data_IF_457220345921
#
_entry.id   IF_457220345921
#
_cell.length_a   1.000
_cell.length_b   1.000
_cell.length_c   1.000
_cell.angle_alpha   90.00
_cell.angle_beta   90.00
_cell.angle_gamma   90.00
#
_symmetry.space_group_name_H-M   'P 1'
#
loop_
_entity.id
_entity.type
_entity.pdbx_description
1 polymer ?
#
# COMPACT_ATOMS: atom_id res chain seq x y z
N UNK A 1 0.95 -8.47 -10.56
CA UNK A 1 -0.17 -7.42 -11.63
C UNK A 1 -1.25 -8.12 -11.64
N UNK A 2 -1.47 -8.98 -12.44
CA UNK A 2 -2.64 -9.48 -12.59
C UNK A 2 -3.49 -9.85 -11.43
N UNK A 3 -3.51 -10.40 -10.21
CA UNK A 3 -4.17 -10.57 -9.11
C UNK A 3 -4.62 -9.45 -8.35
N UNK A 4 -3.70 -8.88 -8.35
CA UNK A 4 -4.04 -6.52 -7.94
C UNK A 4 -5.52 -6.18 -8.96
N UNK A 5 -4.92 -6.43 -10.20
CA UNK A 5 -6.17 -5.75 -11.09
C UNK A 5 -7.51 -6.62 -10.75
N UNK A 6 -7.22 -7.98 -10.84
CA UNK A 6 -8.81 -8.55 -10.70
C UNK A 6 -9.14 -7.94 -9.37
N UNK A 7 -8.61 -8.41 -8.17
CA UNK A 7 -8.98 -7.65 -7.00
C UNK A 7 -9.28 -6.27 -6.82
N UNK A 8 -8.66 -5.48 -7.57
CA UNK A 8 -8.95 -3.98 -7.80
C UNK A 8 -9.96 -3.46 -8.32
N UNK A 9 -10.71 -4.26 -9.30
CA UNK A 9 -12.07 -4.33 -10.07
C UNK A 9 -13.03 -4.89 -9.12
N UNK A 10 -13.04 -5.88 -8.05
CA UNK A 10 -13.79 -6.00 -7.38
C UNK A 10 -13.98 -4.57 -5.99
N UNK A 11 -12.92 -4.23 -5.76
CA UNK A 11 -12.27 -2.70 -4.93
C UNK A 11 -13.70 -1.94 -5.62
N UNK A 12 -13.37 -1.29 -7.04
CA UNK A 12 -13.52 -0.53 -7.89
C UNK A 12 -15.51 -0.80 -8.12
N UNK A 13 -15.55 -1.95 -7.92
CA UNK A 13 -17.21 -2.07 -7.89
C UNK A 13 -17.93 -1.58 -6.46
N UNK A 14 -17.16 -1.17 -5.35
CA UNK A 14 -17.98 -1.23 -4.44
C UNK A 14 -17.62 0.21 -4.17
N UNK A 15 -17.04 0.83 -4.72
CA UNK A 15 -16.41 2.49 -4.63
C UNK A 15 -17.28 3.47 -4.67
N UNK A 16 -17.39 4.31 -3.90
CA UNK A 16 -18.62 5.26 -3.58
C UNK A 16 -20.07 5.18 -4.33
N UNK A 17 -20.24 3.23 -3.55
CA UNK A 17 -21.90 2.75 -3.68
C UNK A 17 -22.14 2.81 -2.51
N UNK A 18 -21.71 3.55 -1.37
CA UNK A 18 -22.50 3.69 0.27
C UNK A 18 -22.44 2.12 0.67
N UNK A 19 -21.63 1.27 0.52
CA UNK A 19 -21.37 -0.09 1.15
C UNK A 19 -20.85 0.21 2.59
N UNK A 20 -21.41 -0.82 3.75
CA UNK A 20 -21.58 -0.46 4.80
C UNK A 20 -20.06 -0.51 5.43
N UNK A 21 -19.75 0.03 6.34
CA UNK A 21 -18.42 0.20 6.67
C UNK A 21 -18.42 -0.72 8.36
N UNK A 22 -17.94 -1.87 8.56
CA UNK A 22 -17.51 -2.01 10.23
C UNK A 22 -16.62 -2.20 10.55
N UNK A 23 -16.47 -2.08 12.01
CA UNK A 23 -15.60 -1.47 12.95
C UNK A 23 -14.66 -3.12 13.05
N UNK A 24 -13.52 -2.82 12.75
CA UNK A 24 -12.44 -3.80 13.21
C UNK A 24 -12.34 -3.94 14.83
N UNK A 25 -11.60 -5.17 15.33
CA UNK A 25 -11.20 -4.68 17.18
C UNK A 25 -10.70 -3.37 17.33
N UNK A 26 -9.72 -3.19 16.95
CA UNK A 26 -8.87 -1.93 16.88
C UNK A 26 -9.74 -0.23 16.43
N UNK A 27 -10.81 -0.75 16.51
CA UNK A 27 -11.50 0.20 15.61
C UNK A 27 -10.91 1.24 14.13
N UNK A 28 -10.59 -0.10 13.47
CA UNK A 28 -10.36 0.98 11.80
C UNK A 28 -11.19 -0.03 11.10
N UNK A 29 -11.92 0.78 9.95
CA UNK A 29 -13.07 0.23 9.11
C UNK A 29 -12.62 -0.49 8.28
N UNK A 30 -13.67 -1.73 8.05
CA UNK A 30 -13.64 -2.65 7.40
C UNK A 30 -14.95 -2.54 6.38
N UNK A 31 -15.09 -3.13 4.81
CA UNK A 31 -15.95 -3.36 4.10
C UNK A 31 -15.65 -4.55 3.42
N UNK A 32 -17.32 -5.23 2.89
CA UNK A 32 -17.41 -6.36 2.15
C UNK A 32 -15.93 -6.33 1.08
N UNK A 33 -15.88 -5.18 0.61
CA UNK A 33 -15.05 -5.05 -0.84
C UNK A 33 -13.56 -5.48 0.00
N UNK A 34 -13.33 -5.09 1.09
CA UNK A 34 -11.67 -5.62 1.55
C UNK A 34 -11.91 -7.35 1.47
N UNK A 35 -13.17 -7.64 2.42
CA UNK A 35 -12.72 -9.40 2.28
C UNK A 35 -12.48 -9.54 1.06
N UNK A 36 -13.62 -9.63 -0.29
CA UNK A 36 -13.95 -10.38 -1.39
C UNK A 36 -12.93 -9.92 -2.18
N UNK A 37 -12.23 -8.30 -1.92
CA UNK A 37 -10.58 -8.92 -2.94
C UNK A 37 -9.79 -9.58 -2.41
N UNK A 38 -9.49 -9.42 -0.93
CA UNK A 38 -8.51 -10.30 -0.06
C UNK A 38 -8.86 -12.12 -0.29
N UNK A 39 -10.09 -12.64 -0.71
CA UNK A 39 -10.68 -14.06 -1.15
C UNK A 39 -9.80 -13.91 -2.58
N UNK A 40 -10.22 -13.20 -3.20
CA UNK A 40 -9.84 -13.05 -4.78
C UNK A 40 -8.43 -13.71 -4.76
N UNK A 41 -7.84 -12.56 -3.99
CA UNK A 41 -6.64 -12.95 -4.22
C UNK A 41 -5.87 -13.77 -3.57
N UNK A 42 -6.57 -14.42 -2.64
CA UNK A 42 -5.71 -16.12 -1.91
C UNK A 42 -6.00 -16.93 -2.96
N UNK A 43 -7.40 -16.97 -3.79
CA UNK A 43 -7.69 -17.79 -4.67
C UNK A 43 -6.76 -18.01 -5.78
N UNK A 44 -6.00 -16.57 -6.23
CA UNK A 44 -5.26 -16.71 -7.09
C UNK A 44 -4.10 -17.22 -6.97
N UNK A 45 -3.24 -16.83 -5.42
CA UNK A 45 -2.18 -17.13 -5.02
C UNK A 45 -2.20 -18.33 -4.90
N UNK A 46 -3.25 -19.61 -4.44
CA UNK A 46 -3.43 -20.74 -4.21
C UNK A 46 -3.00 -21.81 -5.67
N UNK A 47 -4.02 -21.01 -6.42
CA UNK A 47 -3.77 -21.42 -7.67
C UNK A 47 -2.58 -21.86 -8.58
N UNK A 48 -1.83 -20.86 -8.36
CA UNK A 48 -0.40 -20.16 -9.31
C UNK A 48 0.98 -21.00 -8.55
N UNK A 49 0.48 -20.54 -7.10
CA UNK A 49 1.72 -20.51 -5.34
C UNK A 49 1.22 -21.56 -4.26
N UNK A 50 0.94 -22.90 -5.07
CA UNK A 50 -0.12 -23.89 -4.31
C UNK A 50 0.51 -23.74 -2.58
N UNK A 51 1.99 -23.64 -2.55
CA UNK A 51 2.93 -24.32 -1.63
C UNK A 51 3.33 -22.86 -0.68
N UNK A 52 3.23 -21.95 -1.17
CA UNK A 52 3.56 -20.52 -0.74
C UNK A 52 2.70 -19.96 0.67
N UNK A 53 2.79 -19.48 1.63
CA UNK A 53 2.01 -19.21 2.79
C UNK A 53 1.78 -18.02 1.94
N UNK A 54 0.23 -17.16 2.88
CA UNK A 54 -0.21 -16.09 2.99
C UNK A 54 -0.63 -15.05 4.17
N UNK A 55 -0.02 -14.39 3.88
CA UNK A 55 -0.95 -12.93 5.45
C UNK A 55 -1.41 -12.15 4.97
N UNK A 56 -2.80 -12.28 5.33
CA UNK A 56 -3.60 -10.62 5.05
C UNK A 56 -4.36 -9.93 5.68
N UNK A 57 -4.51 -8.71 5.93
CA UNK A 57 -5.01 -8.03 6.80
C UNK A 57 -6.41 -8.62 7.32
N UNK A 58 -7.07 -9.01 6.13
CA UNK A 58 -8.62 -9.32 6.64
C UNK A 58 -8.72 -10.81 7.33
N UNK A 59 -7.74 -11.76 6.67
CA UNK A 59 -8.18 -13.51 7.11
C UNK A 59 -6.74 -13.93 8.02
N UNK A 60 -6.09 -13.02 7.79
CA UNK A 60 -5.06 -13.15 8.96
C UNK A 60 -3.64 -14.21 7.93
N UNK A 61 -3.25 -15.46 9.01
CA UNK A 61 -1.95 -15.74 8.37
C UNK A 61 -2.24 -17.66 7.96
N UNK A 62 -1.76 -18.11 7.25
CA UNK A 62 -1.85 -19.20 6.24
C UNK A 62 -0.51 -20.09 6.27
N UNK A 63 -0.10 -20.44 6.87
CA UNK A 63 1.29 -21.20 6.95
C UNK A 63 1.35 -22.22 5.32
N UNK A 64 2.52 -21.74 4.82
CA UNK A 64 3.20 -22.69 3.02
C UNK A 64 4.45 -23.57 3.68
N UNK A 65 5.16 -24.72 2.62
CA UNK A 65 5.67 -25.39 2.98
C UNK A 65 7.03 -25.25 1.59
N UNK A 66 6.41 -23.84 0.98
CA UNK A 66 7.72 -23.83 0.35
C UNK A 66 8.75 -22.38 0.78
N UNK A 67 8.48 -21.92 2.02
CA UNK A 67 9.74 -21.00 2.56
C UNK A 67 9.25 -19.70 1.80
N UNK A 68 8.31 -19.49 1.13
CA UNK A 68 7.24 -18.11 0.63
C UNK A 68 6.41 -18.03 1.17
N UNK A 69 6.43 -16.62 1.37
CA UNK A 69 4.89 -15.89 2.06
C UNK A 69 4.59 -14.71 1.09
N UNK A 70 3.36 -14.84 0.91
CA UNK A 70 2.18 -13.42 0.25
C UNK A 70 1.91 -12.55 1.32
N UNK A 71 2.08 -11.20 1.34
CA UNK A 71 1.30 -10.64 2.09
C UNK A 71 0.65 -9.45 1.62
N UNK A 72 -0.68 -9.25 1.68
CA UNK A 72 -1.84 -8.99 1.25
C UNK A 72 -2.52 -7.65 1.72
N UNK A 73 -2.80 -6.60 1.25
CA UNK A 73 -3.55 -5.47 1.71
C UNK A 73 -4.27 -5.69 0.45
N UNK A 74 -6.32 -5.83 0.78
CA UNK A 74 -6.66 -5.77 -0.27
C UNK A 74 -7.37 -4.17 -0.42
N UNK A 75 -7.36 -3.22 0.82
CA UNK A 75 -7.52 -1.94 0.49
C UNK A 75 -7.11 -0.85 1.33
N UNK A 76 -5.49 -0.95 1.43
CA UNK A 76 -4.49 0.12 2.03
C UNK A 76 -5.24 1.39 1.35
N UNK A 77 -5.51 2.25 2.84
CA UNK A 77 -6.51 3.29 2.52
C UNK A 77 -8.09 3.30 2.91
N UNK A 78 -8.35 2.16 3.44
CA UNK A 78 -10.19 1.93 3.66
C UNK A 78 -10.55 3.31 4.22
N UNK A 79 -10.02 4.21 4.89
CA UNK A 79 -10.31 5.56 5.52
C UNK A 79 -10.27 6.34 4.08
N UNK A 80 -10.20 6.48 3.47
CA UNK A 80 -10.00 7.06 2.02
C UNK A 80 -10.78 6.21 1.13
N UNK A 81 -11.18 4.83 0.82
CA UNK A 81 -11.52 4.24 0.15
C UNK A 81 -13.89 4.63 0.29
N UNK A 82 -13.20 4.68 2.13
CA UNK A 82 -15.11 4.85 2.70
C UNK A 82 -15.45 6.13 2.26
N UNK A 83 -14.62 7.47 2.31
CA UNK A 83 -14.97 8.58 2.14
C UNK A 83 -15.24 8.87 1.06
N UNK A 84 -14.85 8.05 0.13
CA UNK A 84 -14.67 8.21 -1.32
C UNK A 84 -13.84 8.76 -2.24
N UNK A 85 -12.75 8.98 -1.47
CA UNK A 85 -11.26 9.37 -1.73
C UNK A 85 -11.02 8.45 -2.87
N UNK A 86 -10.29 8.87 -4.15
CA UNK A 86 -10.00 7.94 -4.74
C UNK A 86 -7.75 7.25 -4.46
N UNK A 87 -7.68 7.43 -3.47
CA UNK A 87 -6.40 7.19 -2.85
C UNK A 87 -6.14 6.10 -1.92
N UNK A 88 -6.74 5.07 -1.90
CA UNK A 88 -6.67 3.61 -1.87
C UNK A 88 -5.77 2.26 -2.96
N UNK A 89 -5.08 1.69 -2.36
CA UNK A 89 -4.89 0.78 -3.36
C UNK A 89 -4.94 -0.81 -2.76
N UNK A 90 -4.28 -1.77 -3.85
CA UNK A 90 -4.99 -2.95 -3.53
C UNK A 90 -2.84 -3.54 -3.53
N UNK A 91 -2.47 -3.57 -2.46
CA UNK A 91 -0.93 -4.30 -2.14
C UNK A 91 -0.72 -5.77 -2.16
N UNK A 92 -0.06 -6.13 -2.75
CA UNK A 92 0.27 -7.46 -3.22
C UNK A 92 2.11 -7.78 -2.63
N UNK A 93 2.83 -8.87 -1.59
CA UNK A 93 4.03 -8.89 -2.08
C UNK A 93 4.86 -10.14 -1.72
N UNK A 94 5.78 -10.68 -2.16
CA UNK A 94 5.95 -12.12 -2.25
C UNK A 94 7.25 -11.58 -1.49
N UNK A 95 7.96 -12.24 -0.41
CA UNK A 95 8.74 -12.58 0.86
C UNK A 95 9.33 -14.09 0.80
N UNK A 96 10.68 -13.90 0.66
CA UNK A 96 11.23 -15.47 1.33
C UNK A 96 12.36 -15.17 2.30
N UNK A 97 13.35 -16.15 2.59
CA UNK A 97 14.77 -16.00 3.83
C UNK A 97 15.25 -14.70 3.49
N UNK A 98 15.47 -13.78 2.39
CA UNK A 98 15.84 -13.25 1.97
C UNK A 98 15.15 -11.95 1.49
N UNK A 99 14.01 -11.74 2.56
CA UNK A 99 12.98 -10.77 2.48
C UNK A 99 12.40 -10.55 1.55
N UNK A 100 11.67 -9.35 1.22
CA UNK A 100 10.26 -9.26 0.08
C UNK A 100 11.12 -9.47 -1.20
N UNK A 101 11.12 -10.12 -2.13
CA UNK A 101 11.12 -9.89 -3.52
C UNK A 101 10.61 -9.55 -4.82
N UNK A 102 9.17 -9.67 -4.18
CA UNK A 102 8.82 -8.97 -5.56
C UNK A 102 7.36 -8.05 -4.60
N UNK A 103 7.26 -6.72 -5.28
CA UNK A 103 5.74 -5.76 -4.98
C UNK A 103 5.26 -5.48 -5.82
N UNK A 104 3.71 -5.28 -5.41
CA UNK A 104 2.87 -4.76 -6.17
C UNK A 104 1.52 -3.68 -5.15
N UNK A 105 1.79 -2.56 -6.01
CA UNK A 105 0.61 -1.38 -5.61
C UNK A 105 -0.27 -1.15 -6.99
N UNK A 106 -1.73 -1.62 -6.96
CA UNK A 106 -2.97 -1.06 -7.94
C UNK A 106 -4.01 -0.39 -7.33
N UNK A 107 -3.55 1.11 -7.54
CA UNK A 107 -4.55 1.83 -7.46
C UNK A 107 -6.00 2.05 -8.61
N UNK A 108 -6.89 1.25 -7.81
CA UNK A 108 -8.00 0.96 -8.89
C UNK A 108 -8.86 2.05 -9.40
N UNK A 109 -9.17 3.04 -8.43
CA UNK A 109 -10.09 4.36 -8.90
C UNK A 109 -8.97 5.54 -9.50
N UNK A 110 -7.38 5.17 -9.51
CA UNK A 110 -6.65 5.97 -10.73
C UNK A 110 -6.50 5.12 -11.69
N UNK A 111 -6.55 3.98 -11.96
CA UNK A 111 -5.94 2.87 -13.05
C UNK A 111 -4.30 2.76 -12.95
N UNK A 112 -3.70 3.09 -11.60
CA UNK A 112 -2.38 3.48 -11.94
C UNK A 112 -1.53 2.10 -10.95
N UNK A 113 -0.47 1.36 -11.69
CA UNK A 113 -0.24 -0.16 -11.82
C UNK A 113 1.33 0.44 -11.35
N UNK A 114 2.11 0.06 -10.31
CA UNK A 114 3.66 0.31 -9.86
C UNK A 114 3.68 -0.97 -9.42
N UNK A 115 4.51 -1.55 -9.74
CA UNK A 115 5.41 -3.11 -9.30
C UNK A 115 7.01 -2.55 -9.51
N UNK A 116 7.36 -4.06 -8.67
CA UNK A 116 8.99 -4.17 -8.69
C UNK A 116 9.37 -5.27 -8.44
N UNK A 117 10.43 -5.65 -8.79
CA UNK A 117 11.18 -7.21 -8.53
C UNK A 117 12.88 -7.17 -8.12
N UNK A 118 13.37 -7.73 -6.93
CA UNK A 118 14.55 -7.15 -6.50
C UNK A 118 15.63 -7.45 -7.69
N UNK A 119 15.93 -6.16 -8.12
CA UNK A 119 17.22 -6.05 -8.93
C UNK A 119 16.48 -5.84 -10.91
N UNK A 120 15.25 -5.89 -10.61
CA UNK A 120 14.54 -6.08 -12.05
C UNK A 120 14.04 -4.66 -11.99
N UNK A 121 14.05 -3.88 -10.83
CA UNK A 121 13.53 -2.44 -10.64
C UNK A 121 12.37 -2.00 -11.05
N UNK A 122 11.92 -0.99 -11.08
CA UNK A 122 10.44 -0.37 -10.58
C UNK A 122 9.87 -0.40 -11.81
N UNK A 123 8.15 -0.69 -12.21
CA UNK A 123 7.58 -0.11 -13.46
C UNK A 123 6.13 0.50 -12.84
N UNK A 124 6.17 1.65 -14.04
CA UNK A 124 4.76 2.38 -13.42
C UNK A 124 3.64 2.48 -14.74
N UNK A 125 2.86 1.56 -14.42
CA UNK A 125 1.99 1.19 -16.07
C UNK A 125 2.87 1.09 -17.62
N UNK A 126 3.60 0.24 -16.63
CA UNK A 126 4.52 -0.44 -18.15
C UNK A 126 5.53 0.42 -18.23
N UNK A 127 5.57 1.45 -17.64
CA UNK A 127 7.10 2.26 -17.77
C UNK A 127 8.23 2.28 -16.85
N UNK A 128 9.20 2.31 -16.95
CA UNK A 128 10.19 2.37 -16.14
C UNK A 128 10.27 3.40 -15.02
N UNK A 129 9.95 3.62 -13.70
CA UNK A 129 9.70 4.23 -12.77
C UNK A 129 11.51 4.83 -12.10
N UNK A 130 11.32 5.74 -11.70
CA UNK A 130 12.63 6.62 -11.01
C UNK A 130 12.17 7.31 -9.81
N UNK A 131 12.70 7.21 -8.79
CA UNK A 131 12.87 8.10 -7.43
C UNK A 131 13.16 9.53 -8.11
N UNK A 132 13.03 10.66 -7.19
CA UNK A 132 13.26 11.88 -7.81
C UNK A 132 14.63 12.22 -7.33
N UNK A 133 15.19 13.08 -8.08
CA UNK A 133 16.75 13.74 -8.18
C UNK A 133 17.24 14.70 -6.82
N UNK A 134 15.66 15.06 -5.97
CA UNK A 134 15.70 16.13 -5.17
C UNK A 134 16.55 15.74 -4.17
N UNK A 135 17.79 16.91 -3.74
CA UNK A 135 18.72 16.39 -2.57
C UNK A 135 18.69 17.38 -1.10
N UNK A 136 17.72 18.26 -1.14
CA UNK A 136 17.72 19.18 0.01
C UNK A 136 16.35 19.42 0.21
N UNK A 137 16.47 19.64 1.75
CA UNK A 137 14.85 19.24 1.96
C UNK A 137 13.80 20.36 1.87
N UNK A 138 14.45 21.54 1.30
CA UNK A 138 13.83 23.23 0.88
C UNK A 138 13.29 22.95 -0.37
N UNK A 139 13.61 22.22 -1.11
CA UNK A 139 13.02 21.63 -2.32
C UNK A 139 11.99 21.00 -2.37
N UNK A 140 11.70 19.84 -1.36
CA UNK A 140 11.16 18.78 -0.94
C UNK A 140 9.74 18.50 -1.23
N UNK A 141 8.76 17.69 -1.87
CA UNK A 141 7.39 17.49 -1.39
C UNK A 141 7.25 16.19 -0.88
N UNK A 142 6.88 16.54 0.39
CA UNK A 142 6.95 15.05 1.41
C UNK A 142 5.26 15.15 1.60
N UNK A 143 4.76 13.79 1.75
CA UNK A 143 3.74 13.42 2.13
C UNK A 143 3.28 12.69 3.32
N UNK A 144 2.46 12.59 3.85
CA UNK A 144 1.88 12.04 5.21
C UNK A 144 0.68 11.32 4.88
N UNK A 145 0.51 10.07 5.44
CA UNK A 145 -0.79 9.60 6.04
C UNK A 145 -1.61 10.14 7.19
N UNK A 146 -0.97 10.38 8.03
CA UNK A 146 -2.17 11.21 9.41
C UNK A 146 -0.81 11.69 10.37
N UNK A 147 -1.38 13.26 10.44
CA UNK A 147 -1.40 14.03 11.88
C UNK A 147 -0.97 13.31 13.35
N UNK A 148 -1.88 12.76 13.41
CA UNK A 148 -2.50 11.78 14.57
C UNK A 148 -1.50 10.46 14.83
N UNK A 149 -1.35 10.06 14.37
CA UNK A 149 0.02 8.94 14.22
C UNK A 149 1.44 9.20 14.27
N UNK A 150 1.96 10.79 14.44
CA UNK A 150 2.68 11.19 14.65
C UNK A 150 2.52 11.70 15.90
N UNK A 151 1.34 12.22 16.49
CA UNK A 151 1.25 12.68 18.10
C UNK A 151 1.31 11.18 18.61
N UNK A 152 0.52 10.09 18.50
CA UNK A 152 1.08 8.86 19.08
C UNK A 152 1.97 7.74 19.32
N UNK A 153 2.45 8.35 17.91
CA UNK A 153 3.90 7.73 18.34
C UNK A 153 5.30 8.24 18.79
N UNK A 154 4.32 9.58 20.00
CA UNK A 154 5.94 10.51 20.20
C UNK A 154 6.56 10.94 19.24
N UNK A 155 6.83 11.13 18.09
CA UNK A 155 7.10 11.91 16.84
C UNK A 155 6.62 13.59 16.18
N UNK A 156 5.73 13.58 17.32
CA UNK A 156 5.23 15.35 16.36
C UNK A 156 7.16 16.17 16.25
N UNK A 157 7.31 16.25 17.30
CA UNK A 157 8.43 17.30 17.18
C UNK A 157 9.61 17.34 16.05
N UNK A 158 9.78 15.73 15.75
CA UNK A 158 10.62 15.55 14.51
C UNK A 158 10.06 15.83 13.63
N UNK A 159 8.50 15.30 13.16
CA UNK A 159 7.32 15.83 12.00
C UNK A 159 7.59 17.15 11.89
N UNK A 160 7.02 18.22 12.79
CA UNK A 160 7.15 19.47 12.46
C UNK A 160 8.97 20.04 12.16
N UNK A 161 9.67 19.62 12.69
CA UNK A 161 11.13 20.25 12.35
C UNK A 161 11.57 19.51 11.02
N UNK A 162 11.23 18.66 10.12
CA UNK A 162 10.91 18.41 8.68
C UNK A 162 10.10 19.03 7.93
N UNK A 163 8.51 19.62 8.18
CA UNK A 163 7.94 19.69 7.93
C UNK A 163 7.61 21.64 7.30
N UNK A 164 8.64 22.31 8.58
CA UNK A 164 8.49 23.62 8.95
C UNK A 164 10.12 23.83 7.34
N UNK A 165 10.58 22.82 7.04
CA UNK A 165 11.72 23.39 6.24
C UNK A 165 11.34 22.41 4.49
N UNK A 166 10.43 21.87 4.52
CA UNK A 166 9.86 21.14 3.38
C UNK A 166 9.30 22.28 2.35
N UNK A 167 9.60 22.33 0.99
CA UNK A 167 8.78 23.44 -0.05
C UNK A 167 7.40 22.73 0.10
N UNK A 168 6.90 21.71 0.10
CA UNK A 168 5.44 21.50 -0.22
C UNK A 168 5.18 20.12 1.19
N UNK A 169 4.30 19.61 1.76
CA UNK A 169 3.74 19.07 2.47
C UNK A 169 2.20 18.65 2.15
N UNK A 170 2.17 17.77 2.34
CA UNK A 170 0.80 17.03 2.03
C UNK A 170 0.18 15.74 2.67
N UNK A 171 -1.11 16.03 2.77
CA UNK A 171 -1.68 14.58 3.01
C UNK A 171 -2.15 13.42 1.60
N UNK A 172 -1.28 13.13 1.34
CA UNK A 172 -1.57 12.48 0.29
C UNK A 172 -0.91 10.90 0.70
N UNK A 173 -1.66 10.51 2.03
CA UNK A 173 -1.12 9.26 2.62
C UNK A 173 -1.72 8.13 1.86
N UNK A 174 -1.22 6.98 3.13
CA UNK A 174 -1.40 5.62 2.49
C UNK A 174 -0.65 4.92 1.62
N UNK A 175 -1.15 4.46 0.85
CA UNK A 175 0.19 3.19 -0.15
C UNK A 175 0.40 4.66 -1.71
N UNK A 176 -0.63 5.72 -1.39
CA UNK A 176 -0.41 6.59 -2.70
C UNK A 176 0.88 7.77 -2.10
N UNK A 177 1.45 7.73 -1.12
CA UNK A 177 2.43 8.90 -1.02
C UNK A 177 3.53 8.28 -1.28
N UNK A 178 3.72 6.48 -1.00
CA UNK A 178 4.84 6.29 -1.42
C UNK A 178 5.03 5.68 -2.83
N UNK A 179 3.82 5.45 -3.58
CA UNK A 179 4.19 5.27 -5.01
C UNK A 179 4.08 6.60 -5.40
N UNK A 180 4.23 7.96 -4.68
CA UNK A 180 4.49 9.27 -5.38
C UNK A 180 5.83 9.15 -5.45
N UNK A 181 6.91 8.91 -3.92
CA UNK A 181 7.78 8.61 -3.97
C UNK A 181 8.83 7.95 -4.98
N UNK A 182 7.81 6.60 -5.31
CA UNK A 182 8.74 5.51 -5.94
C UNK A 182 8.76 5.71 -7.57
N UNK A 183 8.01 6.52 -8.05
CA UNK A 183 7.67 7.23 -9.18
C UNK A 183 8.25 8.79 -9.35
N UNK A 184 9.09 9.05 -8.40
CA UNK A 184 9.32 10.75 -8.93
C UNK A 184 8.49 11.70 -8.56
N UNK A 185 7.37 11.91 -8.14
CA UNK A 185 6.02 12.75 -8.10
C UNK A 185 6.64 13.33 -6.74
N UNK A 186 6.74 12.46 -5.85
CA UNK A 186 6.90 13.13 -4.59
C UNK A 186 8.73 12.65 -3.92
N UNK A 187 9.21 13.05 -3.07
CA UNK A 187 10.48 13.26 -2.56
C UNK A 187 10.49 12.20 -1.19
N UNK A 188 10.04 12.13 -0.71
CA UNK A 188 9.19 11.41 1.07
C UNK A 188 8.04 10.94 1.52
N UNK A 189 7.81 10.10 2.01
CA UNK A 189 6.16 9.91 2.06
C UNK A 189 7.04 8.98 3.85
N UNK A 190 5.96 9.69 4.32
CA UNK A 190 5.85 9.40 6.15
C UNK A 190 4.53 8.85 6.79
N UNK A 191 4.82 7.67 7.17
CA UNK A 191 3.78 6.81 7.73
C UNK A 191 4.45 6.21 8.98
N UNK A 192 4.27 6.46 10.11
CA UNK A 192 4.88 5.97 11.57
C UNK A 192 3.68 4.90 12.02
N UNK A 193 2.53 4.49 11.54
CA UNK A 193 2.15 3.07 11.70
C UNK A 193 1.77 2.37 10.38
N UNK A 194 2.58 1.32 10.60
CA UNK A 194 2.50 0.11 9.32
C UNK A 194 2.47 -0.83 9.60
N UNK A 195 2.27 -2.23 9.42
CA UNK A 195 1.86 -3.48 9.02
C UNK A 195 2.64 -4.05 8.17
N UNK A 196 3.49 -5.54 8.12
CA UNK A 196 3.89 -6.02 7.34
C UNK A 196 3.15 -6.25 5.56
N UNK A 197 2.15 -5.99 5.37
CA UNK A 197 0.92 -5.97 4.16
C UNK A 197 1.68 -4.79 3.90
N UNK A 198 1.10 -3.46 4.45
CA UNK A 198 1.57 -2.10 4.04
C UNK A 198 2.91 -1.49 3.40
N UNK A 199 3.86 -2.34 4.30
CA UNK A 199 5.45 -1.77 3.91
C UNK A 199 5.91 -2.77 3.09
N UNK A 200 5.34 -4.30 3.21
CA UNK A 200 6.16 -5.02 2.22
C UNK A 200 6.48 -4.91 0.59
N UNK A 201 5.18 -4.74 0.10
CA UNK A 201 5.35 -4.04 -1.07
C UNK A 201 5.81 -3.02 -1.82
N UNK A 202 6.26 -2.00 -0.97
CA UNK A 202 7.12 -1.19 -1.20
C UNK A 202 8.27 -1.38 -0.95
N UNK A 203 9.27 -2.37 -0.55
CA UNK A 203 10.34 -2.77 -0.29
C UNK A 203 11.20 -2.52 -1.67
N UNK A 204 10.68 -3.57 -2.78
CA UNK A 204 11.56 -3.81 -3.97
C UNK A 204 11.78 -2.64 -4.91
#
# INVERSE_FOLDING_TARGET
VEAAWQAGKITLSYFQSGVEVDAKADQSPVTIADREAEIKLRELIRLHYPNDGIEGEEFGREEGTSGYSWLLDPIDGTKSFVQGVPLYGVLLAREGAEGVDVGCVYLPALNEMVWAGRGEGCWWNGRRAKVSETEKIEDACICFTSWMNFAASQRDAVWQGITKKARLVRGWGDCYGHILVATGRADASFDPAMNPWDCGPLLP
#
